data_IF_947589261895
#
_entry.id   IF_947589261895
#
_cell.length_a   1.000
_cell.length_b   1.000
_cell.length_c   1.000
_cell.angle_alpha   90.00
_cell.angle_beta   90.00
_cell.angle_gamma   90.00
#
_symmetry.space_group_name_H-M   'P 1'
#
loop_
_entity.id
_entity.type
_entity.pdbx_description
1 polymer ?
#
# COMPACT_ATOMS: atom_id res chain seq x y z
N UNK A 1 -8.46 9.63 -15.64
CA UNK A 1 -7.90 10.41 -14.58
C UNK A 1 -6.81 11.29 -14.29
N UNK A 2 -7.26 12.22 -13.53
CA UNK A 2 -5.65 12.97 -13.82
C UNK A 2 -4.80 12.32 -12.87
N UNK A 3 -3.85 11.85 -12.55
CA UNK A 3 -2.58 11.85 -11.97
C UNK A 3 -2.51 12.54 -11.03
N UNK A 4 -2.77 12.28 -9.72
CA UNK A 4 -2.44 13.42 -8.47
C UNK A 4 -1.13 13.31 -8.12
N UNK A 5 -0.46 14.03 -8.65
CA UNK A 5 1.13 14.03 -8.67
C UNK A 5 1.79 13.97 -7.04
N UNK A 6 0.80 15.02 -6.87
CA UNK A 6 0.99 14.92 -4.78
C UNK A 6 -0.22 15.24 -4.04
N UNK A 7 -0.57 14.53 -2.71
CA UNK A 7 -1.41 14.62 -1.92
C UNK A 7 -0.98 15.19 -0.57
N UNK A 8 -2.10 16.30 -0.44
CA UNK A 8 -1.40 17.03 1.18
C UNK A 8 -2.66 16.44 2.38
N UNK A 9 -1.84 16.26 3.46
CA UNK A 9 -2.52 15.39 4.50
C UNK A 9 -2.84 16.52 5.60
N UNK A 10 -4.10 16.35 6.06
CA UNK A 10 -4.22 17.47 7.58
C UNK A 10 -4.14 16.78 8.55
N UNK A 11 -3.07 16.61 9.25
CA UNK A 11 -3.13 16.16 10.55
C UNK A 11 -3.90 16.11 11.44
N UNK A 12 -4.86 17.19 12.19
CA UNK A 12 -5.82 17.39 12.46
C UNK A 12 -6.60 16.78 12.34
N UNK A 13 -6.81 15.86 11.61
CA UNK A 13 -8.22 15.36 11.83
C UNK A 13 -7.81 13.49 12.12
N UNK A 14 -6.74 13.92 12.24
CA UNK A 14 -6.46 12.20 13.31
C UNK A 14 -5.85 11.99 14.50
N UNK A 15 -5.83 11.23 15.39
CA UNK A 15 -5.21 11.18 16.70
C UNK A 15 -4.09 10.39 16.31
N UNK A 16 -3.35 9.28 15.82
CA UNK A 16 -2.17 9.46 15.19
C UNK A 16 -2.09 9.44 13.93
N UNK A 17 -0.78 9.27 13.20
CA UNK A 17 -0.52 8.81 12.04
C UNK A 17 0.85 7.92 11.98
N UNK A 18 0.63 6.85 11.74
CA UNK A 18 1.79 5.75 11.32
C UNK A 18 2.18 5.92 10.07
N UNK A 19 3.50 5.60 9.84
CA UNK A 19 4.09 5.26 8.25
C UNK A 19 4.91 3.77 8.51
N UNK A 20 4.14 3.04 7.66
CA UNK A 20 4.83 1.82 7.14
C UNK A 20 5.81 2.12 5.84
N UNK A 21 7.28 0.97 6.28
CA UNK A 21 7.76 0.80 4.81
C UNK A 21 6.66 0.07 4.00
N UNK A 22 7.78 -1.50 3.10
CA UNK A 22 7.18 -2.37 2.01
C UNK A 22 6.58 -3.16 3.27
N UNK A 23 5.17 -3.38 2.25
CA UNK A 23 4.42 -4.66 3.13
C UNK A 23 4.17 -5.76 2.31
N UNK A 24 4.66 -5.66 1.23
CA UNK A 24 4.96 -6.97 0.15
C UNK A 24 3.87 -7.79 0.05
N UNK A 25 2.18 -7.82 0.13
CA UNK A 25 1.92 -8.88 0.83
C UNK A 25 1.67 -9.49 2.01
N UNK A 26 2.64 -9.20 2.84
CA UNK A 26 2.43 -9.49 4.23
C UNK A 26 1.18 -8.90 4.97
N UNK A 27 0.08 -9.10 4.42
CA UNK A 27 -1.51 -8.70 5.30
C UNK A 27 -1.54 -9.01 6.79
N UNK A 28 -1.17 -10.38 6.85
CA UNK A 28 -1.39 -10.48 8.19
C UNK A 28 -0.28 -10.30 9.76
N UNK A 29 0.62 -10.13 8.57
CA UNK A 29 2.07 -9.45 9.68
C UNK A 29 1.68 -7.83 10.22
N UNK A 30 1.36 -7.02 8.84
CA UNK A 30 0.72 -5.73 9.25
C UNK A 30 -0.58 -5.91 10.19
N UNK A 31 -1.81 -6.74 10.12
CA UNK A 31 -2.58 -6.23 11.11
C UNK A 31 -2.18 -6.97 11.96
N UNK A 32 -1.04 -7.76 12.58
CA UNK A 32 -1.11 -8.40 13.59
C UNK A 32 0.39 -7.00 14.45
N UNK A 33 0.82 -6.04 13.68
CA UNK A 33 1.34 -5.29 14.31
C UNK A 33 0.63 -3.45 14.31
N UNK A 34 -0.41 -3.46 13.70
CA UNK A 34 -1.42 -2.51 14.06
C UNK A 34 -1.95 -3.04 15.34
N UNK A 35 -2.64 -4.21 15.83
CA UNK A 35 -3.43 -5.02 16.56
C UNK A 35 -2.29 -4.28 18.15
N UNK A 36 -0.64 -4.44 17.81
CA UNK A 36 -0.11 -3.91 18.80
C UNK A 36 0.60 -3.09 19.08
N UNK A 37 0.08 -1.89 17.82
CA UNK A 37 -0.13 -0.72 18.49
C UNK A 37 -1.64 0.31 18.98
N UNK A 38 -2.70 -0.81 19.08
CA UNK A 38 -3.62 -0.17 19.38
C UNK A 38 -4.40 0.64 18.15
N UNK A 39 -3.95 0.07 17.26
CA UNK A 39 -4.46 1.44 15.90
C UNK A 39 -6.06 1.23 15.86
N UNK A 40 -6.63 2.41 15.65
CA UNK A 40 -8.35 2.81 15.77
C UNK A 40 -8.31 3.08 14.11
N UNK A 41 -8.92 2.35 13.75
CA UNK A 41 -9.13 2.77 12.03
C UNK A 41 -10.08 4.49 12.11
N UNK A 42 -11.13 4.47 12.96
CA UNK A 42 -11.44 5.61 12.79
C UNK A 42 -11.32 6.92 12.74
N UNK A 43 -10.12 6.88 13.82
CA UNK A 43 -9.30 8.37 14.36
C UNK A 43 -7.50 8.10 14.04
N UNK A 44 -7.33 7.46 13.41
CA UNK A 44 -5.72 7.02 13.30
C UNK A 44 -5.53 6.74 11.79
N UNK A 45 -4.67 7.44 10.84
CA UNK A 45 -3.85 6.83 10.01
C UNK A 45 -2.80 6.19 9.55
N UNK A 46 -2.72 5.31 8.37
CA UNK A 46 -1.76 4.53 7.77
C UNK A 46 -1.44 4.85 7.10
N UNK A 47 0.41 5.43 6.94
CA UNK A 47 0.44 5.99 5.75
C UNK A 47 1.93 4.64 4.74
N UNK A 48 1.82 4.21 3.65
CA UNK A 48 2.27 3.20 3.33
C UNK A 48 3.53 3.87 2.36
N UNK A 49 4.83 3.62 2.43
CA UNK A 49 5.37 3.74 1.60
C UNK A 49 5.33 3.70 0.21
N UNK A 50 4.54 2.71 -0.61
CA UNK A 50 4.22 1.75 -1.61
C UNK A 50 4.90 0.32 -1.66
N UNK A 51 5.28 -0.33 -2.53
CA UNK A 51 5.45 -1.10 -2.49
C UNK A 51 4.85 -2.57 -1.56
N UNK A 52 3.32 -2.31 -1.48
CA UNK A 52 2.53 -2.76 -0.93
C UNK A 52 1.93 -4.53 -1.79
N UNK A 53 2.39 -4.63 -3.18
CA UNK A 53 2.33 -6.06 -3.78
C UNK A 53 3.60 -7.22 -4.08
N UNK A 54 3.33 -8.08 -4.87
CA UNK A 54 4.50 -9.10 -4.90
C UNK A 54 5.30 -9.26 -3.30
N UNK A 55 5.82 -10.44 -4.03
CA UNK A 55 6.66 -11.48 -2.81
C UNK A 55 5.85 -12.39 -1.59
N UNK A 56 4.88 -11.60 -0.99
CA UNK A 56 3.93 -12.38 -0.15
C UNK A 56 2.66 -12.41 -0.80
N UNK A 57 1.83 -13.37 0.42
CA UNK A 57 1.17 -14.32 -0.26
C UNK A 57 -0.37 -13.49 -0.37
N UNK A 58 -0.33 -12.34 -0.01
CA UNK A 58 -1.60 -11.74 0.57
C UNK A 58 -2.06 -10.17 -0.21
N UNK A 59 -1.12 -10.15 -1.66
CA UNK A 59 -1.30 -9.28 -2.07
C UNK A 59 -2.52 -8.37 -2.58
N UNK A 60 -3.34 -9.01 -2.86
CA UNK A 60 -4.78 -8.53 -2.64
C UNK A 60 -5.31 -7.92 -1.77
N UNK A 61 -5.41 -8.65 -0.61
CA UNK A 61 -5.70 -7.95 0.73
C UNK A 61 -4.92 -6.70 0.92
N UNK A 62 -3.81 -6.56 1.27
CA UNK A 62 -2.81 -5.17 0.77
C UNK A 62 -3.82 -4.12 -0.02
N UNK A 63 -3.97 -4.40 -1.19
CA UNK A 63 -4.36 -3.58 -1.94
C UNK A 63 -6.35 -3.69 -1.81
N UNK A 64 -6.66 -3.79 -1.06
CA UNK A 64 -8.23 -3.84 -0.23
C UNK A 64 -8.34 -3.19 0.66
N UNK A 65 -6.95 -2.82 1.22
CA UNK A 65 -6.59 -1.41 2.07
C UNK A 65 -6.72 0.06 1.31
N UNK A 66 -6.52 0.30 0.07
CA UNK A 66 -6.64 1.62 -0.74
C UNK A 66 -7.76 1.95 -0.87
N UNK A 67 -8.93 1.10 -0.36
CA UNK A 67 -10.05 1.42 -0.26
C UNK A 67 -10.83 2.11 0.90
N UNK A 68 -9.85 1.98 2.06
CA UNK A 68 -9.83 2.37 3.29
C UNK A 68 -9.79 3.62 3.80
N UNK A 69 -10.52 4.52 4.06
CA UNK A 69 -10.17 5.70 4.50
C UNK A 69 -9.01 6.41 5.26
N UNK A 70 -8.30 4.93 6.25
CA UNK A 70 -7.54 5.54 6.91
C UNK A 70 -6.29 4.68 6.30
N UNK A 71 -6.23 4.33 5.26
CA UNK A 71 -5.07 3.87 4.66
C UNK A 71 -4.50 4.98 3.23
N UNK A 72 -3.50 5.52 3.31
CA UNK A 72 -2.99 5.96 2.12
C UNK A 72 -1.50 5.86 1.89
N UNK A 73 -1.56 5.39 0.45
CA UNK A 73 -0.16 4.72 0.09
C UNK A 73 -0.01 5.73 -1.47
N UNK A 74 1.59 5.70 -1.06
CA UNK A 74 2.32 6.39 -2.47
C UNK A 74 2.66 5.35 -3.55
N UNK A 75 2.40 5.68 -4.24
CA UNK A 75 2.77 4.27 -5.56
C UNK A 75 4.39 3.74 -5.59
N UNK A 76 4.69 2.68 -5.13
CA UNK A 76 5.88 1.98 -5.29
C UNK A 76 6.39 1.93 -6.57
N UNK A 77 7.40 0.74 -6.85
CA UNK A 77 8.25 0.49 -7.90
C UNK A 77 7.58 -0.96 -8.80
N UNK A 78 6.79 -1.81 -7.51
CA UNK A 78 6.06 -2.66 -7.67
C UNK A 78 4.92 -2.82 -8.41
N UNK A 79 3.87 -1.68 -7.60
CA UNK A 79 3.05 -1.50 -8.51
C UNK A 79 3.01 -0.68 -9.74
N UNK A 80 3.99 0.10 -10.27
CA UNK A 80 4.53 0.76 -11.28
C UNK A 80 4.65 -0.18 -12.40
N UNK A 81 5.78 -0.96 -12.15
CA UNK A 81 5.75 -2.33 -12.78
C UNK A 81 4.50 -3.28 -13.60
N UNK A 82 3.75 -3.62 -12.45
CA UNK A 82 2.44 -4.20 -12.23
C UNK A 82 1.80 -3.30 -13.12
N UNK A 83 1.37 -2.07 -13.47
CA UNK A 83 0.60 -1.22 -14.10
C UNK A 83 1.36 -1.01 -15.30
N UNK A 84 2.36 -1.31 -15.78
CA UNK A 84 2.88 -1.10 -17.19
C UNK A 84 2.78 -2.57 -17.68
N UNK A 85 3.38 -3.73 -17.39
CA UNK A 85 2.62 -4.88 -17.44
C UNK A 85 1.58 -5.20 -17.79
N UNK A 86 0.24 -4.38 -17.15
CA UNK A 86 -1.07 -4.54 -17.56
C UNK A 86 -1.06 -3.47 -18.88
N UNK A 87 -0.90 -2.79 -18.73
CA UNK A 87 -0.84 -1.86 -20.00
C UNK A 87 -0.23 -2.10 -21.41
N UNK A 88 0.83 -2.80 -21.12
CA UNK A 88 1.42 -3.39 -22.26
C UNK A 88 1.73 -4.28 -23.06
N UNK A 89 0.87 -5.33 -22.21
CA UNK A 89 1.07 -6.73 -21.79
C UNK A 89 2.40 -7.42 -22.18
N UNK A 90 3.67 -7.06 -21.53
CA UNK A 90 5.08 -7.03 -21.15
C UNK A 90 5.11 -7.05 -19.59
N UNK A 91 4.86 -8.52 -19.20
CA UNK A 91 5.31 -8.67 -17.80
C UNK A 91 6.53 -8.69 -17.27
N UNK A 92 7.51 -9.05 -18.55
CA UNK A 92 8.70 -9.47 -17.85
C UNK A 92 9.70 -8.77 -16.79
N UNK A 93 9.55 -7.41 -16.35
CA UNK A 93 10.25 -6.62 -15.71
C UNK A 93 9.52 -6.88 -14.36
N UNK A 94 7.75 -7.17 -14.29
CA UNK A 94 7.46 -7.29 -13.10
C UNK A 94 7.52 -8.63 -12.09
N UNK A 95 7.59 -9.63 -13.36
CA UNK A 95 7.99 -11.13 -13.13
C UNK A 95 8.96 -11.48 -12.36
N UNK A 96 10.48 -11.27 -13.18
CA UNK A 96 11.72 -10.81 -12.88
C UNK A 96 11.98 -10.03 -11.53
N UNK A 97 10.88 -9.76 -11.22
CA UNK A 97 11.02 -8.54 -9.48
C UNK A 97 10.53 -9.00 -8.39
N UNK A 98 9.58 -10.62 -9.02
CA UNK A 98 8.65 -11.25 -7.86
C UNK A 98 7.25 -11.03 -7.91
N UNK A 99 6.86 -10.44 -8.78
CA UNK A 99 5.70 -10.34 -9.17
C UNK A 99 4.41 -11.31 -9.82
N UNK A 100 3.39 -11.59 -9.57
CA UNK A 100 2.67 -12.71 -9.89
C UNK A 100 0.85 -12.36 -9.37
#
# INVERSE_FOLDING_TARGET
MPSTRYQKINAHHYRHIWVVGDIHGEYQLLQSRLHQLSFFPETDLLISVGDNIDRGPESLDVLRLLNQPWFISVKGNHEAMALDAFATGDGNMWLASGGD
#
